data_IF_402959722945
#
_entry.id   IF_402959722945
#
_cell.length_a   1.000
_cell.length_b   1.000
_cell.length_c   1.000
_cell.angle_alpha   90.00
_cell.angle_beta   90.00
_cell.angle_gamma   90.00
#
_symmetry.space_group_name_H-M   'P 1'
#
loop_
_entity.id
_entity.type
_entity.pdbx_description
1 polymer ?
#
# COMPACT_ATOMS: atom_id res chain seq x y z
N UNK A 1 -8.55 15.92 11.26
CA UNK A 1 -7.30 15.08 10.76
C UNK A 1 -7.13 16.57 9.80
N UNK A 2 -5.69 16.52 10.09
CA UNK A 2 -5.54 17.69 9.10
C UNK A 2 -4.30 17.12 8.17
N UNK A 3 -4.31 17.57 6.99
CA UNK A 3 -3.29 16.71 6.11
C UNK A 3 -1.80 17.59 5.90
N UNK A 4 -0.72 16.82 5.98
CA UNK A 4 0.33 17.25 6.58
C UNK A 4 1.52 17.56 4.83
N UNK A 5 1.84 18.69 5.53
CA UNK A 5 2.11 19.52 4.13
C UNK A 5 3.59 19.65 4.41
N UNK A 6 4.65 19.35 5.29
CA UNK A 6 5.61 19.81 5.63
C UNK A 6 7.12 18.79 5.44
N UNK A 7 7.68 19.11 3.85
CA UNK A 7 8.48 18.13 3.66
C UNK A 7 9.71 17.54 4.30
N UNK A 8 9.93 18.35 5.17
CA UNK A 8 10.99 17.47 6.20
C UNK A 8 10.18 16.11 6.58
N UNK A 9 9.11 16.75 7.86
CA UNK A 9 8.02 15.43 7.91
C UNK A 9 7.56 14.39 7.50
N UNK A 10 6.96 14.69 6.16
CA UNK A 10 7.02 13.49 4.94
C UNK A 10 8.36 13.18 4.18
N UNK A 11 9.34 13.54 4.50
CA UNK A 11 10.41 12.78 3.96
C UNK A 11 10.96 11.78 5.01
N UNK A 12 10.49 11.80 6.45
CA UNK A 12 10.31 11.10 7.90
C UNK A 12 8.89 10.14 7.81
N UNK A 13 8.08 10.68 7.80
CA UNK A 13 7.19 9.50 7.09
C UNK A 13 7.20 8.62 6.01
N UNK A 14 7.85 9.00 4.97
CA UNK A 14 7.74 8.24 3.93
C UNK A 14 9.13 7.32 4.10
N UNK A 15 10.37 7.78 4.89
CA UNK A 15 11.07 6.61 5.69
C UNK A 15 10.86 5.39 6.04
N UNK A 16 9.79 5.88 7.04
CA UNK A 16 9.53 4.90 7.53
C UNK A 16 8.73 3.83 7.30
N UNK A 17 7.32 4.67 6.26
CA UNK A 17 6.78 3.82 5.45
C UNK A 17 7.79 2.61 4.51
N UNK A 18 8.44 3.00 3.94
CA UNK A 18 9.42 2.74 3.30
C UNK A 18 10.10 1.16 4.08
N UNK A 19 10.24 1.34 4.94
CA UNK A 19 11.00 0.38 6.32
C UNK A 19 9.92 -0.56 6.24
N UNK A 20 8.55 0.06 6.66
CA UNK A 20 7.18 -0.92 6.74
C UNK A 20 7.34 -1.75 5.84
N UNK A 21 7.14 -1.24 4.47
CA UNK A 21 7.23 -2.36 3.08
C UNK A 21 7.53 -2.96 2.82
N UNK A 22 9.34 -3.08 3.62
CA UNK A 22 9.50 -3.99 3.54
C UNK A 22 9.51 -5.47 4.62
N UNK A 23 8.85 -5.19 5.36
CA UNK A 23 8.36 -5.97 6.26
C UNK A 23 8.68 -5.48 8.16
N UNK A 24 9.26 -4.20 8.42
CA UNK A 24 9.77 -4.08 9.58
C UNK A 24 8.68 -3.32 10.46
N UNK A 25 8.48 -3.86 11.52
CA UNK A 25 7.51 -3.31 12.51
C UNK A 25 8.29 -1.93 13.45
N UNK A 26 9.41 -1.74 13.12
CA UNK A 26 9.79 -0.81 13.96
C UNK A 26 9.04 0.35 14.07
N UNK A 27 8.89 1.00 13.10
CA UNK A 27 8.35 2.24 13.48
C UNK A 27 6.34 2.78 13.33
N UNK A 28 6.12 1.02 13.08
CA UNK A 28 4.47 1.69 13.47
C UNK A 28 3.65 0.06 12.34
N UNK A 29 2.55 -0.38 12.68
CA UNK A 29 1.85 -1.18 12.02
C UNK A 29 1.29 -0.69 10.24
N UNK A 30 1.86 -1.85 9.39
CA UNK A 30 1.28 -1.72 7.99
C UNK A 30 0.15 -2.80 7.88
N UNK A 31 -1.16 -2.22 7.37
CA UNK A 31 -2.37 -2.96 7.16
C UNK A 31 -2.60 -2.89 5.83
N UNK A 32 -3.39 -3.39 4.94
CA UNK A 32 -4.51 -3.71 4.09
C UNK A 32 -5.33 -3.09 4.19
N UNK A 33 -5.93 -2.04 3.37
CA UNK A 33 -7.49 -1.57 2.80
C UNK A 33 -8.04 -1.87 1.78
N UNK A 34 -9.13 -1.93 1.95
CA UNK A 34 -10.32 -1.69 0.35
C UNK A 34 -10.65 0.28 0.01
N UNK A 35 -9.50 0.32 -0.77
CA UNK A 35 -9.73 2.03 -1.01
C UNK A 35 -11.43 2.08 -1.44
N UNK A 36 -11.59 3.36 -1.77
CA UNK A 36 -13.13 3.63 -1.40
C UNK A 36 -13.37 3.33 -3.25
N UNK A 37 -12.71 3.21 -4.12
CA UNK A 37 -13.45 3.06 -5.54
C UNK A 37 -13.11 1.83 -5.34
N UNK A 38 -12.48 0.45 -4.74
CA UNK A 38 -12.98 -0.93 -5.08
C UNK A 38 -13.75 -1.45 -3.53
N UNK A 39 -13.83 -0.55 -2.62
CA UNK A 39 -14.81 -1.36 -1.94
C UNK A 39 -16.51 -1.90 -1.81
N UNK A 40 -17.17 -1.53 -2.86
CA UNK A 40 -18.23 -2.21 -3.27
C UNK A 40 -18.08 -3.07 -4.10
N UNK A 41 -16.72 -3.78 -4.65
CA UNK A 41 -16.14 -5.16 -4.88
C UNK A 41 -15.98 -6.02 -4.53
N UNK A 42 -15.66 -5.63 -3.06
CA UNK A 42 -14.90 -6.25 -2.42
C UNK A 42 -15.85 -7.85 -1.89
N UNK A 43 -16.96 -7.95 -2.02
CA UNK A 43 -17.50 -9.02 -2.07
C UNK A 43 -17.49 -9.99 -3.35
N UNK A 44 -17.35 -9.30 -4.56
CA UNK A 44 -16.87 -10.04 -5.89
C UNK A 44 -15.50 -10.45 -6.38
N UNK A 45 -14.68 -9.80 -5.12
CA UNK A 45 -13.32 -10.42 -5.73
C UNK A 45 -12.44 -11.44 -5.45
N UNK A 46 -12.47 -12.14 -6.24
CA UNK A 46 -11.59 -13.52 -6.32
C UNK A 46 -10.25 -13.65 -6.33
N UNK A 47 -9.66 -12.88 -7.00
CA UNK A 47 -8.09 -12.87 -7.29
C UNK A 47 -7.59 -11.06 -7.32
N UNK A 48 -6.42 -11.01 -7.24
CA UNK A 48 -5.43 -9.43 -7.53
C UNK A 48 -5.09 -9.69 -8.67
N UNK A 49 -4.50 -8.49 -9.54
CA UNK A 49 -3.57 -8.59 -10.40
C UNK A 49 -2.90 -7.12 -10.49
N UNK A 50 -1.46 -7.47 -10.07
CA UNK A 50 -0.43 -6.11 -10.11
C UNK A 50 -0.02 -5.72 -11.74
N UNK A 51 -0.03 -4.42 -12.01
CA UNK A 51 0.46 -3.56 -13.18
C UNK A 51 1.99 -4.52 -13.57
N UNK A 52 3.17 -4.23 -12.25
CA UNK A 52 4.25 -4.76 -12.25
C UNK A 52 4.92 -4.12 -10.13
N UNK A 53 5.47 -4.61 -9.33
CA UNK A 53 6.19 -4.47 -8.08
C UNK A 53 7.67 -4.52 -8.36
N UNK A 54 8.72 -3.76 -8.40
CA UNK A 54 10.04 -3.98 -8.53
C UNK A 54 10.33 -3.95 -9.92
N UNK A 55 9.79 -4.31 -10.94
CA UNK A 55 9.95 -4.51 -12.39
C UNK A 55 9.97 -5.87 -12.54
N UNK A 56 9.23 -6.93 -12.25
CA UNK A 56 9.33 -8.38 -12.30
C UNK A 56 7.96 -8.64 -12.75
N UNK A 57 7.11 -8.07 -13.43
CA UNK A 57 6.13 -8.18 -14.01
C UNK A 57 4.54 -8.37 -13.61
N UNK A 58 3.70 -8.60 -13.70
CA UNK A 58 2.42 -9.26 -13.22
C UNK A 58 2.38 -10.07 -12.34
N UNK A 59 2.47 -9.94 -11.13
CA UNK A 59 2.82 -11.31 -9.98
C UNK A 59 1.20 -11.23 -9.37
N UNK A 60 0.91 -12.78 -9.43
CA UNK A 60 -0.23 -13.71 -8.62
C UNK A 60 -0.10 -13.04 -7.22
N UNK A 61 -1.01 -11.87 -6.82
CA UNK A 61 -1.28 -11.60 -5.73
C UNK A 61 -2.33 -12.95 -5.04
N UNK A 62 -1.92 -13.19 -3.93
CA UNK A 62 -3.15 -14.52 -2.99
C UNK A 62 -4.27 -14.15 -2.95
N UNK A 63 -5.07 -14.91 -3.22
CA UNK A 63 -6.45 -14.71 -2.93
C UNK A 63 -6.74 -13.94 -1.76
N UNK A 64 -6.13 -14.07 -0.81
CA UNK A 64 -6.35 -13.28 0.80
C UNK A 64 -5.82 -12.10 0.45
N UNK A 65 -4.94 -11.56 -0.50
CA UNK A 65 -4.12 -10.40 -0.17
C UNK A 65 -3.83 -9.55 0.93
N UNK A 66 -2.82 -10.88 1.85
CA UNK A 66 -2.09 -10.16 2.83
C UNK A 66 -1.01 -9.67 2.76
N UNK A 67 -1.07 -9.19 3.89
CA UNK A 67 -0.14 -7.55 3.86
C UNK A 67 1.37 -8.15 4.03
N UNK A 68 1.60 -9.26 4.27
CA UNK A 68 3.05 -10.33 4.43
C UNK A 68 2.98 -10.59 2.74
N UNK A 69 2.17 -10.95 2.19
CA UNK A 69 2.49 -10.80 0.49
C UNK A 69 2.98 -9.98 -0.33
N UNK A 70 2.38 -8.42 0.53
CA UNK A 70 2.65 -7.32 -0.25
C UNK A 70 4.35 -6.96 0.70
N UNK A 71 4.55 -7.12 1.66
CA UNK A 71 5.99 -6.80 2.44
C UNK A 71 7.19 -8.28 1.87
N UNK A 72 6.78 -8.95 1.51
CA UNK A 72 7.89 -9.99 0.95
C UNK A 72 8.07 -9.29 -0.55
N UNK A 73 7.10 -9.08 -1.03
CA UNK A 73 7.21 -8.59 -2.28
C UNK A 73 8.45 -7.54 -2.01
N UNK A 74 7.92 -5.96 -1.63
CA UNK A 74 8.36 -5.11 -1.15
C UNK A 74 10.08 -4.95 -0.75
N UNK A 75 10.27 -6.47 0.12
CA UNK A 75 11.57 -6.85 0.67
C UNK A 75 12.81 -6.91 -0.15
N UNK A 76 12.44 -7.16 -1.75
CA UNK A 76 13.42 -7.33 -2.59
C UNK A 76 13.68 -5.95 -2.81
N UNK A 77 13.05 -5.00 -2.77
CA UNK A 77 13.16 -3.69 -3.46
C UNK A 77 14.51 -2.76 -2.66
N UNK A 78 15.48 -2.42 -2.34
CA UNK A 78 16.32 -1.18 -2.03
C UNK A 78 15.68 -0.32 -0.85
N UNK A 79 15.27 0.04 0.38
CA UNK A 79 14.86 0.65 1.18
C UNK A 79 14.55 1.83 0.32
N UNK A 80 15.25 2.92 -0.12
CA UNK A 80 15.25 4.01 -0.53
C UNK A 80 13.99 3.89 -1.48
N UNK A 81 13.75 2.95 -2.61
CA UNK A 81 12.64 3.28 -3.71
C UNK A 81 11.96 2.61 -3.57
N UNK A 82 11.68 1.80 -2.43
CA UNK A 82 10.09 1.21 -2.14
C UNK A 82 9.23 2.10 -1.97
N UNK A 83 8.88 3.15 -1.40
CA UNK A 83 7.94 4.55 -1.70
C UNK A 83 7.40 4.79 -2.83
N UNK A 84 8.85 5.10 -3.73
CA UNK A 84 8.29 5.63 -5.26
C UNK A 84 7.71 4.26 -6.21
N UNK A 85 8.75 2.96 -5.62
CA UNK A 85 7.17 1.88 -6.71
C UNK A 85 6.42 1.73 -5.51
N UNK A 86 6.05 1.74 -4.54
CA UNK A 86 4.44 1.81 -4.41
C UNK A 86 3.84 3.35 -5.05
N UNK A 87 3.78 4.16 -5.34
CA UNK A 87 3.28 5.09 -6.15
C UNK A 87 2.86 4.98 -7.24
N UNK A 88 3.85 3.75 -7.93
CA UNK A 88 3.98 3.60 -9.41
C UNK A 88 3.25 2.30 -9.38
N UNK A 89 3.61 1.67 -8.85
CA UNK A 89 2.45 0.26 -8.43
C UNK A 89 1.17 0.46 -8.61
N UNK A 90 -0.15 -0.83 -8.99
CA UNK A 90 -1.35 -0.56 -9.21
C UNK A 90 -1.73 -1.87 -8.94
N UNK A 91 -2.57 -2.05 -8.39
CA UNK A 91 -3.62 -3.03 -8.11
C UNK A 91 -5.16 -2.81 -8.68
N UNK A 92 -5.20 -4.61 -8.91
CA UNK A 92 -6.69 -4.32 -9.37
C UNK A 92 -7.32 -5.61 -8.89
N UNK A 93 -8.60 -5.71 -8.33
CA UNK A 93 -9.42 -6.71 -7.94
C UNK A 93 -10.08 -7.19 -9.16
N UNK A 94 -10.41 -8.89 -9.33
CA UNK A 94 -10.53 -9.40 -10.60
C UNK A 94 -11.48 -10.67 -9.90
N UNK A 95 -12.99 -10.89 -10.76
CA UNK A 95 -13.72 -11.71 -9.71
C UNK A 95 -13.94 -12.99 -10.28
N UNK A 96 -12.58 -13.34 -11.13
CA UNK A 96 -12.08 -15.08 -11.55
C UNK A 96 -10.59 -14.83 -11.21
N UNK A 97 -10.45 -16.61 -10.92
CA UNK A 97 -9.03 -16.62 -10.52
C UNK A 97 -7.98 -16.69 -12.38
N UNK A 98 -8.09 -16.51 -12.85
CA UNK A 98 -7.36 -16.56 -14.41
C UNK A 98 -7.28 -15.22 -14.22
N UNK A 99 -7.64 -14.17 -13.52
CA UNK A 99 -7.73 -12.16 -13.59
C UNK A 99 -8.17 -12.12 -15.14
N UNK A 100 -8.81 -12.70 -15.74
CA UNK A 100 -9.62 -11.89 -16.72
C UNK A 100 -10.38 -10.67 -17.02
N UNK A 101 -11.52 -11.50 -15.65
CA UNK A 101 -12.57 -10.21 -15.58
C UNK A 101 -11.77 -9.34 -14.43
N UNK A 102 -11.73 -7.85 -14.77
CA UNK A 102 -11.12 -6.73 -13.94
C UNK A 102 -12.32 -6.57 -13.30
N UNK A 103 -12.22 -5.82 -12.08
CA UNK A 103 -14.02 -5.58 -11.36
C UNK A 103 -13.57 -4.05 -11.10
N UNK A 104 -12.36 -3.35 -10.97
CA UNK A 104 -12.38 -1.73 -11.07
C UNK A 104 -11.27 -1.59 -12.13
N UNK A 105 -10.99 -0.01 -12.80
CA UNK A 105 -9.87 0.22 -13.13
C UNK A 105 -8.64 0.01 -12.52
N UNK A 106 -7.46 0.09 -13.03
CA UNK A 106 -6.12 -0.13 -11.88
C UNK A 106 -6.04 1.52 -11.37
N UNK A 107 -5.78 0.57 -9.56
CA UNK A 107 -6.07 1.76 -8.01
C UNK A 107 -4.61 1.82 -7.95
N UNK A 108 -3.81 2.92 -7.68
CA UNK A 108 -2.71 3.19 -7.00
C UNK A 108 -2.80 2.39 -5.69
N UNK A 109 -1.26 1.22 -5.89
CA UNK A 109 -1.23 0.47 -4.67
C UNK A 109 -1.03 1.49 -2.96
N UNK A 110 -0.91 2.71 -3.18
CA UNK A 110 -0.56 3.62 -1.93
C UNK A 110 -2.06 3.91 -1.36
N UNK A 111 -2.98 3.57 -2.35
CA UNK A 111 -4.55 3.84 -1.59
C UNK A 111 -5.12 2.33 -1.23
N UNK A 112 -4.36 1.12 -1.42
CA UNK A 112 -4.44 -0.31 -0.92
C UNK A 112 -3.73 -0.15 0.69
N UNK A 113 -2.83 0.58 1.31
CA UNK A 113 -2.41 0.28 2.12
C UNK A 113 -2.49 1.52 3.31
N UNK A 114 -2.61 1.18 4.35
CA UNK A 114 -2.77 1.85 5.79
C UNK A 114 -1.30 1.79 6.57
N UNK A 115 -1.11 2.60 7.24
CA UNK A 115 0.08 3.04 7.93
C UNK A 115 0.13 3.76 8.83
N UNK A 116 0.00 3.43 10.29
CA UNK A 116 0.25 4.03 11.43
C UNK A 116 1.44 4.04 12.17
N UNK A 117 2.02 6.03 12.46
CA UNK A 117 3.44 5.75 13.20
C UNK A 117 3.51 7.11 13.79
N UNK A 118 4.24 6.69 15.10
CA UNK A 118 4.13 7.82 16.02
C UNK A 118 5.57 8.64 15.65
N UNK A 119 5.79 9.88 15.88
CA UNK A 119 6.84 10.84 15.72
C UNK A 119 6.91 11.71 16.84
N UNK A 120 7.58 11.73 17.81
CA UNK A 120 7.62 12.59 19.65
C UNK A 120 6.12 12.02 19.87
N UNK A 121 5.42 13.43 20.25
CA UNK A 121 4.12 12.55 20.79
C UNK A 121 2.87 12.81 20.12
N UNK A 122 3.44 12.71 18.49
CA UNK A 122 2.45 12.86 17.30
C UNK A 122 1.94 11.34 16.88
N UNK A 123 0.99 10.84 16.58
CA UNK A 123 0.47 9.78 15.76
C UNK A 123 0.03 10.19 14.31
N UNK A 124 0.79 9.66 13.31
CA UNK A 124 0.84 10.31 11.72
C UNK A 124 -0.12 8.73 11.39
N UNK A 125 -1.16 9.01 10.52
CA UNK A 125 -1.86 7.76 10.05
C UNK A 125 -1.98 8.21 8.03
N UNK A 126 -1.37 7.42 7.75
CA UNK A 126 -1.49 7.22 6.34
C UNK A 126 -2.81 6.22 5.92
N UNK A 127 -3.85 6.68 4.88
CA UNK A 127 -4.55 6.08 4.13
C UNK A 127 -4.93 6.89 3.22
N UNK A 128 -5.57 6.20 2.03
CA UNK A 128 -5.42 6.31 0.46
C UNK A 128 -4.64 7.24 0.21
N UNK A 129 -3.31 6.59 0.12
CA UNK A 129 -2.54 7.83 -0.04
C UNK A 129 -2.20 9.02 0.36
N UNK A 130 -2.63 9.40 1.26
CA UNK A 130 -2.74 10.79 2.13
C UNK A 130 -2.40 10.63 3.75
N UNK A 131 -1.27 11.23 4.24
CA UNK A 131 -1.17 11.51 5.37
C UNK A 131 -1.53 12.49 6.54
N UNK A 132 -2.00 12.10 7.62
CA UNK A 132 -3.05 12.74 8.30
C UNK A 132 -2.23 12.78 9.72
N UNK A 133 -2.31 14.28 10.43
CA UNK A 133 -1.67 14.05 12.02
C UNK A 133 -2.86 13.81 12.94
N UNK A 134 -2.64 13.38 14.57
CA UNK A 134 -3.26 13.89 14.81
C UNK A 134 -2.54 14.52 15.77
N UNK A 135 -3.32 15.66 16.59
CA UNK A 135 -2.76 16.51 17.99
C UNK A 135 -2.73 16.02 18.64
#
# INVERSE_FOLDING_TARGET
MNTVEDDTLLTVLERRLAAALGGSTRFGHLALRWPAAAAPRAGDTVSFRSNDVGGYGPVPLDPTLDVTAVTTRFARIPEFARTDELKQSRLIPCADPAREQLLTAPIPMDRWVAFDTTIGDRTYHLREGRWHGTA
#
